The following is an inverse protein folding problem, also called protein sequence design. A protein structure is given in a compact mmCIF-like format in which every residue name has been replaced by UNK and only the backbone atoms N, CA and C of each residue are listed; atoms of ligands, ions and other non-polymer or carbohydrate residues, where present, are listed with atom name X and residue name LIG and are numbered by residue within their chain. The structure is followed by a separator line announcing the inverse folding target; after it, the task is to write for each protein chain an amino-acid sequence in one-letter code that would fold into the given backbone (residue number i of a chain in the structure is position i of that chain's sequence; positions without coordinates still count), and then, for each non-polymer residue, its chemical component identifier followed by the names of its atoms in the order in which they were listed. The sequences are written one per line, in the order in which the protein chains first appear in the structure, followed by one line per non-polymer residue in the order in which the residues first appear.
data_IF_582863596542
#
_entry.id   IF_582863596542
#
_cell.length_a   1.000
_cell.length_b   1.000
_cell.length_c   1.000
_cell.angle_alpha   90.00
_cell.angle_beta   90.00
_cell.angle_gamma   90.00
#
_symmetry.space_group_name_H-M   'P 1'
#
loop_
_entity.id
_entity.type
_entity.pdbx_description
1 polymer ?
#
# COMPACT_ATOMS: atom_id res chain seq x y z
N UNK A 1 -35.55 47.59 10.44
CA UNK A 1 -36.31 46.11 10.27
C UNK A 1 -35.35 45.62 9.56
N UNK A 2 -35.29 44.02 9.91
CA UNK A 2 -34.42 43.05 9.31
C UNK A 2 -34.15 43.41 7.20
N UNK A 3 -33.60 42.90 6.57
CA UNK A 3 -32.80 41.38 6.92
C UNK A 3 -31.46 41.30 6.29
N UNK A 4 -30.50 40.46 6.87
CA UNK A 4 -29.71 39.66 6.04
C UNK A 4 -29.39 39.07 4.95
N UNK A 5 -28.45 39.32 4.19
CA UNK A 5 -28.40 38.19 3.47
C UNK A 5 -26.78 38.35 3.07
N UNK A 6 -25.57 37.98 2.69
CA UNK A 6 -24.69 37.80 2.09
C UNK A 6 -24.54 36.69 0.95
N UNK A 7 -24.81 37.22 -0.09
CA UNK A 7 -24.74 36.48 -1.10
C UNK A 7 -23.09 36.41 -2.07
N UNK A 8 -22.36 35.02 -1.66
CA UNK A 8 -21.25 34.59 -1.88
C UNK A 8 -21.46 33.14 -3.13
N UNK A 9 -21.91 33.23 -4.33
CA UNK A 9 -22.03 31.98 -4.77
C UNK A 9 -20.81 31.75 -6.06
N UNK A 10 -19.66 31.91 -5.90
CA UNK A 10 -18.82 31.39 -6.73
C UNK A 10 -18.06 30.29 -6.65
N UNK A 11 -18.26 29.27 -5.75
CA UNK A 11 -16.86 28.41 -5.65
C UNK A 11 -17.45 27.09 -5.55
N UNK A 12 -18.45 26.77 -6.48
CA UNK A 12 -19.22 25.47 -6.04
C UNK A 12 -18.84 24.48 -7.55
N UNK A 13 -18.56 25.33 -8.06
CA UNK A 13 -18.17 24.25 -9.44
C UNK A 13 -17.57 23.58 -10.17
N UNK A 14 -16.35 23.57 -8.86
CA UNK A 14 -14.47 22.85 -9.20
C UNK A 14 -14.69 21.54 -8.16
N UNK A 15 -15.72 21.52 -6.87
CA UNK A 15 -15.60 20.23 -6.10
C UNK A 15 -16.23 19.20 -6.36
N UNK A 16 -16.75 19.45 -7.48
CA UNK A 16 -17.53 18.23 -8.34
C UNK A 16 -16.71 17.19 -8.99
N UNK A 17 -15.83 17.83 -9.96
CA UNK A 17 -14.82 17.02 -11.12
C UNK A 17 -13.29 16.84 -10.12
N UNK A 18 -13.01 17.08 -9.09
CA UNK A 18 -12.30 16.66 -7.85
C UNK A 18 -12.34 15.48 -7.41
N UNK A 19 -14.12 14.79 -6.85
CA UNK A 19 -14.97 13.73 -6.62
C UNK A 19 -14.71 12.65 -7.80
N UNK A 20 -15.45 12.56 -8.61
CA UNK A 20 -15.51 12.07 -9.86
C UNK A 20 -14.15 11.60 -10.28
N UNK A 21 -12.80 12.52 -10.56
CA UNK A 21 -11.77 11.71 -10.73
C UNK A 21 -10.93 10.68 -9.50
N UNK A 22 -11.04 11.36 -8.56
CA UNK A 22 -10.42 10.84 -7.27
C UNK A 22 -11.25 9.64 -6.92
N UNK A 23 -12.25 9.42 -7.31
CA UNK A 23 -13.33 8.31 -7.37
C UNK A 23 -12.91 6.97 -8.25
N UNK A 24 -12.79 7.55 -9.76
CA UNK A 24 -12.07 6.99 -10.70
C UNK A 24 -10.87 6.15 -10.42
N UNK A 25 -9.78 7.06 -10.21
CA UNK A 25 -8.42 6.25 -9.81
C UNK A 25 -8.54 5.48 -8.65
N UNK A 26 -9.33 5.69 -7.67
CA UNK A 26 -9.37 4.71 -6.59
C UNK A 26 -10.44 3.17 -6.87
N UNK A 27 -11.11 3.24 -7.39
CA UNK A 27 -11.58 1.92 -8.19
C UNK A 27 -10.57 1.36 -9.22
N UNK A 28 -9.80 2.02 -10.19
CA UNK A 28 -8.84 1.15 -11.40
C UNK A 28 -7.63 0.80 -10.33
N UNK A 29 -7.30 1.85 -9.28
CA UNK A 29 -6.10 1.08 -8.19
C UNK A 29 -6.64 -0.27 -7.46
N UNK A 30 -8.28 -0.52 -6.94
CA UNK A 30 -8.10 -1.20 -6.17
C UNK A 30 -8.91 -2.30 -7.14
N UNK A 31 -9.18 -2.32 -7.52
CA UNK A 31 -9.64 -3.76 -9.38
C UNK A 31 -8.25 -4.36 -10.09
N UNK A 32 -7.08 -3.01 -10.36
CA UNK A 32 -5.83 -3.78 -9.99
C UNK A 32 -4.72 -4.73 -9.30
N UNK A 33 -5.29 -4.19 -7.97
CA UNK A 33 -5.05 -5.38 -7.06
C UNK A 33 -5.51 -6.78 -7.08
N UNK A 34 -6.93 -6.36 -7.81
CA UNK A 34 -7.72 -7.93 -7.86
C UNK A 34 -7.47 -8.51 -9.14
N UNK A 35 -6.18 -8.32 -9.99
CA UNK A 35 -5.75 -8.91 -10.57
C UNK A 35 -5.30 -10.01 -10.26
N UNK A 36 -6.35 -11.38 -9.99
CA UNK A 36 -6.18 -12.70 -9.86
C UNK A 36 -5.41 -13.07 -11.19
N UNK A 37 -3.87 -13.64 -11.13
CA UNK A 37 -3.76 -13.88 -12.05
C UNK A 37 -4.55 -15.14 -13.48
N UNK A 38 -4.87 -14.55 -14.40
CA UNK A 38 -5.36 -15.15 -15.53
C UNK A 38 -4.22 -16.05 -16.38
N UNK A 39 -4.22 -17.26 -16.31
CA UNK A 39 -3.30 -17.92 -16.63
C UNK A 39 -3.16 -17.91 -17.88
N UNK A 40 -2.90 -17.15 -18.56
CA UNK A 40 -2.85 -17.27 -20.40
C UNK A 40 -1.31 -16.52 -20.56
N UNK A 41 -0.43 -17.26 -20.11
CA UNK A 41 0.67 -17.13 -20.36
C UNK A 41 1.62 -18.77 -20.75
N UNK A 42 1.65 -19.40 -21.78
CA UNK A 42 2.79 -20.21 -22.67
C UNK A 42 3.58 -19.58 -21.90
N UNK A 43 3.97 -20.49 -21.34
CA UNK A 43 5.39 -20.32 -20.46
C UNK A 43 5.28 -19.31 -19.14
N UNK A 44 4.84 -19.92 -18.11
CA UNK A 44 4.76 -19.40 -16.40
C UNK A 44 6.11 -19.09 -16.67
N UNK A 45 6.94 -17.95 -15.63
CA UNK A 45 7.99 -17.72 -15.08
C UNK A 45 7.37 -17.88 -13.64
N UNK A 46 8.11 -19.40 -13.06
CA UNK A 46 7.74 -20.24 -12.11
C UNK A 46 7.29 -19.23 -11.02
N UNK A 47 5.86 -19.18 -10.64
CA UNK A 47 5.62 -18.58 -9.41
C UNK A 47 5.60 -19.37 -8.41
N UNK A 48 7.01 -19.14 -7.86
CA UNK A 48 7.61 -19.96 -6.88
C UNK A 48 6.81 -19.54 -5.60
N UNK A 49 6.00 -20.61 -5.43
CA UNK A 49 5.33 -20.71 -3.94
C UNK A 49 5.60 -19.52 -2.63
N UNK A 50 6.24 -19.00 -2.53
CA UNK A 50 6.43 -18.45 -1.52
C UNK A 50 5.62 -18.85 0.04
N UNK A 51 6.60 -20.13 -0.04
CA UNK A 51 6.70 -20.77 1.64
C UNK A 51 6.65 -19.84 2.48
N UNK A 52 6.31 -19.67 3.54
CA UNK A 52 5.93 -18.90 4.71
C UNK A 52 7.58 -18.49 4.69
N UNK A 53 7.43 -16.86 4.94
CA UNK A 53 8.81 -16.09 4.86
C UNK A 53 8.66 -15.09 6.02
N UNK A 54 9.31 -15.23 7.04
CA UNK A 54 9.61 -13.91 8.02
C UNK A 54 10.45 -12.87 6.87
N UNK A 55 9.39 -11.63 6.90
CA UNK A 55 10.35 -10.27 6.25
C UNK A 55 10.36 -9.00 7.49
N UNK A 56 11.41 -8.21 7.67
CA UNK A 56 12.21 -7.63 8.65
C UNK A 56 11.37 -5.96 7.24
N UNK A 57 10.41 -5.28 8.30
CA UNK A 57 9.95 -4.29 8.16
C UNK A 57 11.42 -3.02 8.17
N UNK A 58 11.77 -2.98 7.27
CA UNK A 58 12.87 -1.51 7.33
C UNK A 58 12.59 -0.40 7.71
N UNK A 59 13.57 0.42 8.57
CA UNK A 59 13.03 1.69 9.02
C UNK A 59 12.04 1.61 10.29
N UNK A 60 11.77 0.47 10.51
CA UNK A 60 10.60 0.13 11.66
C UNK A 60 11.05 -0.19 12.89
N UNK A 61 10.57 -0.35 13.96
CA UNK A 61 10.75 -0.90 15.43
C UNK A 61 10.08 -1.32 16.34
N UNK A 62 9.92 -2.04 16.96
CA UNK A 62 8.89 -2.30 17.92
C UNK A 62 9.08 -1.42 19.23
N UNK A 63 8.61 -1.44 20.21
CA UNK A 63 8.91 -0.85 21.53
C UNK A 63 9.78 -1.04 22.31
N UNK A 64 10.78 -2.28 21.90
CA UNK A 64 12.12 -2.76 22.24
C UNK A 64 13.05 -2.05 21.41
N UNK A 65 13.09 -1.61 20.53
CA UNK A 65 13.52 -1.12 19.45
C UNK A 65 14.29 -2.34 18.76
N UNK A 66 13.68 -3.34 18.67
CA UNK A 66 14.03 -4.37 17.46
C UNK A 66 13.21 -4.30 16.57
N UNK A 67 13.92 -4.43 15.03
CA UNK A 67 13.15 -4.57 13.70
C UNK A 67 12.20 -4.94 13.91
N UNK A 68 10.95 -4.81 13.15
CA UNK A 68 9.72 -5.27 13.08
C UNK A 68 9.27 -6.46 12.12
N UNK A 69 9.35 -7.46 12.53
CA UNK A 69 8.74 -8.53 11.47
C UNK A 69 7.71 -9.06 11.11
N UNK A 70 7.22 -9.76 10.12
CA UNK A 70 6.03 -9.90 9.17
C UNK A 70 6.23 -11.10 8.68
N UNK A 71 5.53 -11.95 9.05
CA UNK A 71 5.61 -13.69 7.97
C UNK A 71 4.51 -13.28 7.15
N UNK A 72 4.62 -13.86 6.00
CA UNK A 72 3.66 -13.59 5.21
C UNK A 72 4.05 -15.19 3.65
N UNK A 73 2.68 -15.12 3.82
CA UNK A 73 2.84 -16.70 2.29
C UNK A 73 3.05 -15.45 0.95
N UNK A 74 3.06 -14.46 0.57
CA UNK A 74 2.72 -13.70 -0.19
C UNK A 74 3.97 -13.42 -1.09
N UNK A 75 4.32 -13.60 -2.37
CA UNK A 75 5.12 -13.83 -3.28
C UNK A 75 6.15 -12.10 -3.12
N UNK A 76 7.74 -12.33 -3.21
CA UNK A 76 8.43 -11.50 -3.39
C UNK A 76 7.73 -10.13 -4.49
N UNK A 77 8.00 -8.96 -4.21
CA UNK A 77 7.45 -8.09 -5.18
C UNK A 77 6.06 -6.86 -4.64
N UNK A 78 5.68 -8.32 -4.02
CA UNK A 78 4.26 -8.15 -3.51
C UNK A 78 4.28 -6.86 -2.27
N UNK A 79 2.69 -5.97 -2.25
CA UNK A 79 3.29 -4.99 -1.10
C UNK A 79 1.91 -5.24 0.02
N UNK A 80 2.80 -5.34 1.26
CA UNK A 80 1.86 -5.51 2.42
C UNK A 80 1.41 -4.05 3.27
N UNK A 81 0.12 -4.14 3.55
CA UNK A 81 0.22 -3.20 4.53
C UNK A 81 -0.13 -3.41 6.30
N UNK A 82 0.39 -2.30 6.78
CA UNK A 82 0.76 -2.63 8.40
C UNK A 82 0.41 -1.45 9.10
N UNK A 83 -0.14 -1.39 10.21
CA UNK A 83 -0.52 -0.51 11.24
C UNK A 83 0.51 -0.06 12.06
N UNK A 84 1.34 1.13 12.00
CA UNK A 84 2.51 1.32 13.16
C UNK A 84 2.52 2.38 13.98
N UNK A 85 1.81 2.35 15.01
CA UNK A 85 1.62 3.47 15.99
C UNK A 85 0.55 4.01 15.32
N UNK A 86 -0.05 3.37 14.95
CA UNK A 86 -1.54 4.11 13.97
C UNK A 86 -1.11 4.70 13.13
N UNK A 87 -0.60 4.51 12.69
CA UNK A 87 -0.08 5.00 10.84
C UNK A 87 -0.28 3.71 10.34
N UNK A 88 -0.55 3.94 9.10
CA UNK A 88 -0.69 3.21 8.21
C UNK A 88 0.16 3.35 6.83
N UNK A 89 1.41 2.21 6.83
CA UNK A 89 2.40 2.00 5.98
C UNK A 89 2.25 1.06 5.27
N UNK A 90 2.74 1.14 4.14
CA UNK A 90 3.11 0.54 2.60
C UNK A 90 4.46 -0.44 2.61
N UNK A 91 4.83 -1.56 2.61
CA UNK A 91 5.94 -2.32 2.49
C UNK A 91 6.28 -3.60 1.47
N UNK A 92 7.49 -3.53 0.48
CA UNK A 92 7.45 -4.00 -0.69
C UNK A 92 7.98 -5.04 -0.17
N UNK A 93 7.82 -6.35 -0.19
CA UNK A 93 8.30 -7.47 0.18
C UNK A 93 9.26 -7.67 -1.87
N UNK A 94 10.76 -7.71 -0.81
CA UNK A 94 12.08 -8.15 -1.27
C UNK A 94 12.27 -9.36 -1.38
N UNK A 95 13.71 -9.88 -2.13
CA UNK A 95 14.20 -11.25 -2.05
C UNK A 95 15.20 -10.92 -1.07
N UNK A 96 15.63 -10.08 -0.84
CA UNK A 96 16.86 -9.52 -0.38
C UNK A 96 17.11 -10.04 1.48
N UNK A 97 18.30 -10.41 1.43
CA UNK A 97 18.17 -11.75 2.30
C UNK A 97 19.06 -10.67 3.70
N UNK A 98 18.36 -10.79 4.88
CA UNK A 98 18.89 -9.63 6.35
C UNK A 98 19.43 -11.30 6.88
N UNK A 99 19.81 -10.81 8.37
CA UNK A 99 20.90 -11.96 9.55
C UNK A 99 19.32 -12.51 9.55
N UNK A 100 19.45 -13.25 10.51
CA UNK A 100 18.66 -14.91 11.20
C UNK A 100 17.69 -15.49 10.13
N UNK A 101 18.07 -15.13 8.82
CA UNK A 101 17.30 -16.01 7.71
C UNK A 101 15.72 -14.83 7.73
N UNK A 102 15.66 -13.77 7.67
CA UNK A 102 14.92 -12.73 7.37
C UNK A 102 14.81 -12.14 5.78
N UNK A 103 14.15 -11.67 5.76
CA UNK A 103 14.32 -11.00 3.99
C UNK A 103 14.08 -9.50 4.36
N UNK A 104 14.68 -8.55 3.53
CA UNK A 104 13.92 -7.34 3.54
C UNK A 104 12.74 -6.83 2.73
N UNK A 105 11.68 -6.16 4.23
CA UNK A 105 10.88 -5.48 3.46
C UNK A 105 10.93 -3.97 3.18
N UNK A 106 11.22 -3.16 1.93
CA UNK A 106 11.52 -1.89 1.98
C UNK A 106 10.29 -1.18 2.19
N UNK A 107 10.11 0.14 2.85
CA UNK A 107 8.99 1.28 2.99
C UNK A 107 8.64 1.77 1.44
N UNK A 108 7.60 1.96 1.50
CA UNK A 108 6.91 2.69 0.17
C UNK A 108 6.92 4.28 0.11
N UNK A 109 6.68 4.51 1.57
CA UNK A 109 6.14 5.73 1.57
C UNK A 109 7.38 7.04 1.95
N UNK A 110 8.19 6.44 1.95
CA UNK A 110 9.81 7.11 2.67
C UNK A 110 10.44 8.20 1.97
N UNK A 111 9.65 8.72 0.36
CA UNK A 111 10.10 9.69 -0.31
C UNK A 111 9.49 11.02 -0.20
N UNK A 112 8.80 11.47 0.68
CA UNK A 112 8.32 12.90 1.30
C UNK A 112 9.21 13.43 2.48
#
# INVERSE_FOLDING_TARGET
MNVVSETLPHVIGGLVVAALLGTVSWITHRVRFRRTPKPTSITAPTAVQAGLRTYALLGTTDSLGRAMLRDTTRPVGSIVVVTIDGRVQRFQLTDAPLYGGTFAAEPLDEHQ
#
